data_IF_112699585030
#
_entry.id   IF_112699585030
#
_cell.length_a   1.000
_cell.length_b   1.000
_cell.length_c   1.000
_cell.angle_alpha   90.00
_cell.angle_beta   90.00
_cell.angle_gamma   90.00
#
_symmetry.space_group_name_H-M   'P 1'
#
loop_
_entity.id
_entity.type
_entity.pdbx_description
1 polymer ?
#
# COMPACT_ATOMS: atom_id res chain seq x y z
N UNK A 1 -30.49 -7.54 -1.77
CA UNK A 1 -30.99 -8.57 -1.12
C UNK A 1 -29.51 -9.84 -0.61
N UNK A 2 -28.89 -10.08 -0.57
CA UNK A 2 -28.27 -11.13 -0.13
C UNK A 2 -27.26 -10.75 1.12
N UNK A 3 -27.27 -9.55 1.73
CA UNK A 3 -26.29 -9.62 2.56
C UNK A 3 -26.25 -10.18 4.21
N UNK A 4 -28.06 -10.36 4.52
CA UNK A 4 -28.50 -11.13 5.56
C UNK A 4 -28.17 -12.86 6.23
N UNK A 5 -28.40 -13.38 4.87
CA UNK A 5 -28.35 -14.65 4.53
C UNK A 5 -26.78 -15.36 4.44
N UNK A 6 -25.87 -14.68 4.93
CA UNK A 6 -24.26 -15.20 4.62
C UNK A 6 -23.97 -15.34 6.19
N UNK A 7 -24.68 -14.20 7.22
CA UNK A 7 -24.13 -14.56 8.70
C UNK A 7 -25.03 -15.31 8.84
N UNK A 8 -26.41 -15.42 8.53
CA UNK A 8 -27.19 -17.08 9.09
C UNK A 8 -26.64 -18.61 8.88
N UNK A 9 -26.46 -18.57 7.11
CA UNK A 9 -25.81 -19.62 6.97
C UNK A 9 -24.53 -20.08 7.20
N UNK A 10 -23.38 -19.18 7.54
CA UNK A 10 -21.83 -19.09 7.42
C UNK A 10 -21.91 -19.92 9.12
N UNK A 11 -23.14 -19.24 10.14
CA UNK A 11 -23.28 -19.35 11.58
C UNK A 11 -23.78 -20.63 12.17
N UNK A 12 -24.63 -20.76 11.05
CA UNK A 12 -25.11 -22.66 11.10
C UNK A 12 -23.85 -23.31 11.01
N UNK A 13 -22.59 -23.44 10.64
CA UNK A 13 -21.45 -23.93 10.51
C UNK A 13 -21.08 -24.18 11.70
N UNK A 14 -20.72 -22.69 12.59
CA UNK A 14 -20.17 -22.94 13.65
C UNK A 14 -21.09 -23.58 15.00
N UNK A 15 -22.31 -23.48 14.45
CA UNK A 15 -23.19 -24.40 15.90
C UNK A 15 -23.50 -25.93 15.41
N UNK A 16 -23.10 -25.86 14.35
CA UNK A 16 -22.84 -27.84 13.82
C UNK A 16 -21.46 -28.21 14.32
N UNK A 17 -20.47 -27.34 14.72
CA UNK A 17 -19.65 -27.82 15.36
C UNK A 17 -19.54 -28.04 16.99
N UNK A 18 -20.18 -26.92 17.43
CA UNK A 18 -20.41 -26.98 18.75
C UNK A 18 -21.67 -27.90 19.49
N UNK A 19 -22.17 -28.68 18.49
CA UNK A 19 -22.67 -29.72 18.55
C UNK A 19 -22.30 -31.51 18.95
N UNK A 20 -21.03 -31.59 18.41
CA UNK A 20 -20.34 -32.51 18.55
C UNK A 20 -19.58 -32.48 20.28
N UNK A 21 -19.04 -31.59 20.68
CA UNK A 21 -18.94 -31.32 22.23
C UNK A 21 -17.28 -31.52 22.32
N UNK A 22 -16.64 -31.81 21.45
CA UNK A 22 -15.07 -32.19 21.11
C UNK A 22 -14.16 -31.04 21.05
N UNK A 23 -12.99 -31.76 21.93
CA UNK A 23 -12.50 -30.57 21.46
C UNK A 23 -11.37 -29.78 20.12
N UNK A 24 -11.74 -30.90 19.08
CA UNK A 24 -11.41 -30.54 17.53
C UNK A 24 -12.22 -29.97 17.19
N UNK A 25 -13.73 -30.54 17.82
CA UNK A 25 -14.71 -29.13 17.00
C UNK A 25 -14.78 -27.65 17.19
N UNK A 26 -14.77 -27.61 18.88
CA UNK A 26 -14.18 -26.11 19.78
C UNK A 26 -13.58 -25.62 18.96
N UNK A 27 -12.17 -25.88 18.73
CA UNK A 27 -11.25 -25.50 17.87
C UNK A 27 -11.73 -24.93 16.10
N UNK A 28 -12.70 -25.88 15.54
CA UNK A 28 -13.49 -25.67 14.27
C UNK A 28 -13.49 -24.14 14.10
N UNK A 29 -14.74 -24.76 15.25
CA UNK A 29 -15.87 -23.49 15.58
C UNK A 29 -15.04 -22.05 15.71
N UNK A 30 -14.44 -22.15 16.73
CA UNK A 30 -13.71 -20.71 16.50
C UNK A 30 -13.07 -20.18 15.02
N UNK A 31 -12.23 -21.03 14.73
CA UNK A 31 -11.92 -20.49 13.32
C UNK A 31 -12.48 -20.30 12.24
N UNK A 32 -13.65 -20.87 11.94
CA UNK A 32 -14.89 -20.59 11.10
C UNK A 32 -15.40 -18.84 11.42
N UNK A 33 -15.62 -18.65 12.90
CA UNK A 33 -15.93 -17.60 13.19
C UNK A 33 -15.33 -16.31 12.95
N UNK A 34 -13.81 -16.64 13.15
CA UNK A 34 -12.75 -15.65 12.88
C UNK A 34 -12.86 -15.73 11.29
N UNK A 35 -13.18 -16.46 10.29
CA UNK A 35 -13.04 -16.43 8.97
C UNK A 35 -14.11 -15.59 8.92
N UNK A 36 -15.50 -15.88 9.41
CA UNK A 36 -16.99 -15.29 9.28
C UNK A 36 -16.50 -13.68 9.55
N UNK A 37 -16.07 -13.61 10.47
CA UNK A 37 -15.88 -11.80 11.03
C UNK A 37 -14.85 -11.36 10.15
N UNK A 38 -13.29 -12.14 9.35
CA UNK A 38 -12.72 -11.41 8.48
C UNK A 38 -13.31 -11.03 7.46
N UNK A 39 -14.09 -12.13 6.66
CA UNK A 39 -15.08 -11.69 5.52
C UNK A 39 -16.03 -10.42 5.98
N UNK A 40 -16.39 -9.91 6.17
CA UNK A 40 -17.79 -9.30 7.23
C UNK A 40 -16.64 -7.65 7.15
N UNK A 41 -15.51 -8.22 7.84
CA UNK A 41 -14.73 -6.79 7.76
C UNK A 41 -13.99 -6.23 6.33
N UNK A 42 -13.67 -7.78 5.45
CA UNK A 42 -13.25 -7.28 4.58
C UNK A 42 -14.41 -6.51 3.62
N UNK A 43 -15.45 -7.11 3.47
CA UNK A 43 -16.87 -6.56 2.72
C UNK A 43 -17.10 -5.46 3.03
N UNK A 44 -16.91 -4.79 4.26
CA UNK A 44 -16.91 -3.40 4.46
C UNK A 44 -15.78 -2.57 4.11
N UNK A 45 -14.57 -3.09 3.37
CA UNK A 45 -13.70 -2.35 3.21
C UNK A 45 -12.35 -2.18 3.81
N UNK A 46 -12.32 -2.83 4.90
CA UNK A 46 -11.29 -1.94 5.94
C UNK A 46 -9.59 -3.20 5.45
N UNK A 47 -9.17 -2.18 5.19
CA UNK A 47 -7.90 -2.90 4.71
C UNK A 47 -6.64 -3.43 5.91
N UNK A 48 -6.48 -4.64 5.52
CA UNK A 48 -5.77 -5.73 6.79
C UNK A 48 -4.64 -7.05 6.34
N UNK A 49 -3.54 -6.91 6.58
CA UNK A 49 -3.21 -8.51 5.94
C UNK A 49 -3.56 -9.73 7.20
N UNK A 50 -3.98 -9.37 8.19
CA UNK A 50 -4.54 -10.55 9.44
C UNK A 50 -6.08 -10.20 9.71
N UNK A 51 -6.66 -10.81 10.36
CA UNK A 51 -8.52 -10.61 10.97
C UNK A 51 -8.30 -9.47 12.20
N UNK A 52 -7.15 -10.03 13.06
CA UNK A 52 -6.93 -9.14 14.20
C UNK A 52 -6.30 -7.77 13.67
N UNK A 53 -5.03 -7.73 12.79
CA UNK A 53 -4.76 -6.30 12.16
C UNK A 53 -6.37 -5.02 11.48
N UNK A 54 -6.86 -6.29 10.97
CA UNK A 54 -8.58 -5.24 10.89
C UNK A 54 -9.01 -4.62 11.96
N UNK A 55 -9.38 -5.61 12.60
CA UNK A 55 -9.66 -5.15 13.92
C UNK A 55 -9.23 -3.86 14.55
N UNK A 56 -7.98 -3.79 14.91
CA UNK A 56 -7.43 -3.33 15.16
C UNK A 56 -7.61 -1.57 15.04
N UNK A 57 -7.49 -1.80 13.21
CA UNK A 57 -7.98 -0.49 12.78
C UNK A 57 -9.32 0.16 12.75
N UNK A 58 -10.30 -0.67 13.32
CA UNK A 58 -11.68 -0.25 13.32
C UNK A 58 -11.76 -0.79 14.67
N UNK A 59 -11.16 -0.37 15.55
CA UNK A 59 -11.05 -0.56 17.15
C UNK A 59 -12.43 0.17 17.87
N UNK A 60 -12.51 1.19 17.31
CA UNK A 60 -13.85 2.32 17.91
C UNK A 60 -15.25 1.17 17.14
N UNK A 61 -15.19 0.19 16.38
CA UNK A 61 -16.86 0.09 16.07
C UNK A 61 -16.89 -1.68 16.78
N UNK A 62 -16.13 -2.22 17.72
CA UNK A 62 -16.37 -2.92 18.59
C UNK A 62 -16.66 -2.77 19.82
N UNK A 63 -17.83 -2.85 20.82
CA UNK A 63 -18.42 -2.85 21.95
C UNK A 63 -17.39 -3.91 22.96
N UNK A 64 -17.04 -5.18 22.93
CA UNK A 64 -15.46 -5.70 23.39
C UNK A 64 -14.35 -6.01 22.62
N UNK A 65 -13.73 -4.83 22.67
CA UNK A 65 -12.74 -5.28 22.19
C UNK A 65 -11.66 -6.31 22.85
N UNK A 66 -11.90 -6.66 24.39
CA UNK A 66 -10.85 -6.87 25.19
C UNK A 66 -11.04 -8.34 25.54
N UNK A 67 -12.26 -8.71 24.96
CA UNK A 67 -12.60 -10.42 24.78
C UNK A 67 -12.35 -11.02 23.35
N UNK A 68 -12.78 -9.71 22.30
CA UNK A 68 -12.29 -10.18 20.88
C UNK A 68 -10.26 -10.45 21.04
N UNK A 69 -9.85 -9.59 21.37
CA UNK A 69 -8.22 -9.98 21.61
C UNK A 69 -7.94 -11.33 22.20
N UNK A 70 -8.96 -11.55 23.69
CA UNK A 70 -8.76 -13.20 23.74
C UNK A 70 -9.11 -14.12 23.32
N UNK A 71 -10.27 -13.81 22.27
CA UNK A 71 -10.51 -15.14 21.05
C UNK A 71 -9.56 -15.04 19.95
N UNK A 72 -8.47 -13.75 19.78
CA UNK A 72 -7.78 -14.27 18.56
C UNK A 72 -6.45 -14.85 19.97
N UNK A 73 -6.16 -14.25 20.72
CA UNK A 73 -4.96 -15.49 21.74
C UNK A 73 -5.14 -16.95 21.37
N UNK A 74 -6.59 -16.89 21.75
CA UNK A 74 -7.34 -18.87 21.51
C UNK A 74 -6.81 -19.23 20.80
N UNK A 75 -7.52 -18.39 19.34
CA UNK A 75 -7.21 -19.03 18.24
C UNK A 75 -5.80 -19.21 17.83
N UNK A 76 -4.73 -18.20 18.03
CA UNK A 76 -3.16 -18.19 17.73
C UNK A 76 -2.71 -19.43 18.81
N UNK A 77 -3.16 -19.97 18.94
CA UNK A 77 -2.88 -20.67 20.30
C UNK A 77 -3.14 -22.21 19.77
N UNK A 78 -4.68 -22.29 19.05
CA UNK A 78 -5.40 -23.57 17.97
C UNK A 78 -4.27 -23.70 17.11
N UNK A 79 -3.56 -22.97 16.63
CA UNK A 79 -2.81 -22.84 14.91
C UNK A 79 -1.33 -23.09 15.03
N UNK A 80 -1.08 -22.51 16.76
CA UNK A 80 0.70 -23.01 16.40
C UNK A 80 1.20 -23.70 17.47
N UNK A 81 -0.58 -24.45 18.05
CA UNK A 81 -0.11 -25.54 19.33
C UNK A 81 -0.88 -26.64 18.78
N UNK A 82 -0.34 -27.80 18.48
CA UNK A 82 -1.60 -28.99 18.02
C UNK A 82 -1.63 -29.68 18.82
N UNK A 83 -0.94 -29.87 20.43
CA UNK A 83 -1.62 -30.23 21.52
C UNK A 83 -2.87 -29.82 22.39
N UNK A 84 -3.04 -28.68 21.99
CA UNK A 84 -3.56 -27.55 22.92
C UNK A 84 -5.24 -27.85 22.80
N UNK A 85 -5.33 -28.39 23.56
CA UNK A 85 -6.72 -28.89 23.88
C UNK A 85 -7.64 -27.44 24.34
N UNK A 86 -9.15 -27.00 23.36
CA UNK A 86 -9.67 -26.02 23.78
C UNK A 86 -10.80 -26.48 25.02
N UNK A 87 -11.13 -25.86 25.95
CA UNK A 87 -12.31 -26.23 26.73
C UNK A 87 -13.48 -25.93 26.85
N UNK A 88 -14.58 -26.44 26.63
CA UNK A 88 -15.79 -26.01 26.59
C UNK A 88 -16.20 -24.48 27.04
N UNK A 89 -15.40 -24.03 28.37
CA UNK A 89 -15.50 -22.60 28.66
C UNK A 89 -15.01 -21.54 27.68
N UNK A 90 -13.84 -22.10 27.70
CA UNK A 90 -13.18 -21.32 26.79
C UNK A 90 -13.73 -21.39 25.05
N UNK A 91 -14.13 -22.16 24.48
CA UNK A 91 -14.91 -21.83 23.15
C UNK A 91 -15.88 -20.68 23.34
N UNK A 92 -16.71 -21.10 24.60
CA UNK A 92 -18.15 -20.37 24.89
C UNK A 92 -17.60 -19.15 24.98
N UNK A 93 -16.47 -18.63 25.33
CA UNK A 93 -16.19 -17.10 26.06
C UNK A 93 -15.64 -16.87 24.51
N UNK A 94 -14.72 -17.62 23.53
CA UNK A 94 -14.35 -16.94 22.39
C UNK A 94 -15.19 -16.58 21.46
N UNK A 95 -16.15 -18.09 21.53
CA UNK A 95 -17.15 -17.85 20.45
C UNK A 95 -18.58 -16.28 20.64
N UNK A 96 -18.58 -16.14 21.81
CA UNK A 96 -19.12 -14.99 22.35
C UNK A 96 -18.70 -13.76 21.98
N UNK A 97 -16.88 -13.71 21.85
CA UNK A 97 -16.81 -12.58 21.93
C UNK A 97 -16.84 -11.87 20.28
N UNK A 98 -16.60 -13.27 18.83
CA UNK A 98 -16.92 -12.76 18.23
C UNK A 98 -17.85 -12.63 17.49
N UNK A 99 -19.48 -13.73 18.03
CA UNK A 99 -20.14 -13.19 18.01
C UNK A 99 -20.69 -11.75 18.02
N UNK A 100 -20.58 -10.94 19.21
CA UNK A 100 -20.73 -9.83 19.46
C UNK A 100 -19.93 -9.17 18.51
N UNK A 101 -19.07 -8.91 18.05
CA UNK A 101 -17.82 -8.11 17.36
C UNK A 101 -18.60 -8.22 15.43
N UNK A 102 -19.15 -9.79 15.25
CA UNK A 102 -19.94 -10.10 14.15
C UNK A 102 -21.54 -9.09 14.24
N UNK A 103 -21.88 -9.13 15.26
CA UNK A 103 -23.11 -8.43 15.57
C UNK A 103 -22.80 -6.94 15.89
N UNK A 104 -21.84 -6.27 15.96
CA UNK A 104 -21.42 -4.93 16.48
C UNK A 104 -21.21 -4.34 15.31
N UNK A 105 -20.76 -5.09 14.04
CA UNK A 105 -20.53 -4.55 12.82
C UNK A 105 -21.43 -4.42 11.88
N UNK A 106 -22.69 -5.58 12.47
CA UNK A 106 -23.74 -5.75 10.87
C UNK A 106 -24.49 -4.39 11.67
N UNK A 107 -24.71 -3.84 12.69
CA UNK A 107 -25.49 -2.90 13.39
C UNK A 107 -25.19 -1.78 12.83
N UNK A 108 -24.03 -1.72 12.28
CA UNK A 108 -23.53 -0.20 12.26
C UNK A 108 -23.96 0.37 10.61
N UNK A 109 -24.36 -0.36 9.52
CA UNK A 109 -25.34 0.09 8.47
C UNK A 109 -24.56 0.63 7.52
N UNK A 110 -23.18 0.93 8.01
CA UNK A 110 -22.62 2.03 6.58
C UNK A 110 -21.05 1.02 6.64
N UNK A 111 -21.35 0.82 4.80
CA UNK A 111 -20.08 0.94 4.20
C UNK A 111 -19.48 1.70 4.77
N UNK A 112 -17.97 1.55 4.72
CA UNK A 112 -16.38 2.61 5.35
C UNK A 112 -16.75 3.64 4.32
N UNK A 113 -17.08 4.55 4.56
CA UNK A 113 -16.99 5.71 3.46
C UNK A 113 -15.69 5.96 2.57
N UNK A 114 -16.05 6.15 1.41
CA UNK A 114 -14.74 6.33 0.50
C UNK A 114 -13.77 7.19 0.73
N UNK A 115 -14.32 8.11 1.85
CA UNK A 115 -13.00 9.04 2.65
C UNK A 115 -12.36 8.19 3.70
N UNK A 116 -13.15 7.74 4.34
CA UNK A 116 -12.62 6.72 5.32
C UNK A 116 -11.94 5.41 4.78
N UNK A 117 -12.24 5.32 3.66
CA UNK A 117 -11.02 4.11 2.68
C UNK A 117 -9.64 4.75 2.90
N UNK A 118 -10.17 5.65 2.05
CA UNK A 118 -8.56 6.47 1.51
C UNK A 118 -7.78 6.59 2.60
N UNK A 119 -8.46 7.44 3.61
CA UNK A 119 -7.90 8.04 4.80
C UNK A 119 -6.92 6.48 5.37
N UNK A 120 -7.85 5.49 6.06
CA UNK A 120 -7.16 4.20 5.96
C UNK A 120 -6.07 3.52 5.46
N UNK A 121 -6.12 3.57 4.34
CA UNK A 121 -5.44 2.82 3.18
C UNK A 121 -3.95 4.20 3.14
N UNK A 122 -4.07 5.20 3.54
CA UNK A 122 -2.85 6.59 3.57
C UNK A 122 -2.73 6.45 4.86
N UNK A 123 -2.98 5.78 5.91
CA UNK A 123 -2.73 5.80 7.30
C UNK A 123 -2.21 4.18 7.95
N UNK A 124 -2.36 3.25 7.19
CA UNK A 124 -1.95 2.45 7.31
C UNK A 124 -0.83 1.31 6.17
N UNK A 125 -1.33 1.82 4.93
CA UNK A 125 -0.60 1.18 3.83
C UNK A 125 0.24 2.06 2.97
N UNK A 126 0.67 3.35 3.30
CA UNK A 126 1.17 3.91 3.11
C UNK A 126 2.42 4.18 3.71
N UNK A 127 3.68 3.53 3.70
CA UNK A 127 4.38 3.47 4.45
C UNK A 127 5.45 4.54 5.04
N UNK A 128 5.41 4.57 6.30
CA UNK A 128 6.39 5.90 7.03
C UNK A 128 7.20 6.77 6.32
N UNK A 129 7.68 5.76 5.29
CA UNK A 129 8.88 6.18 4.69
C UNK A 129 8.14 7.43 3.44
N UNK A 130 7.09 7.74 3.16
CA UNK A 130 6.35 8.78 2.54
C UNK A 130 6.11 9.98 3.57
N UNK A 131 6.59 9.84 4.62
CA UNK A 131 6.63 11.21 5.29
C UNK A 131 8.23 11.71 5.44
N UNK A 132 8.87 11.34 4.31
CA UNK A 132 9.96 12.28 3.92
C UNK A 132 9.64 12.55 2.03
N UNK A 133 8.73 12.34 1.61
CA UNK A 133 7.78 12.73 0.75
C UNK A 133 7.48 14.35 1.01
N UNK A 134 6.52 14.52 2.16
CA UNK A 134 5.93 15.33 2.32
C UNK A 134 7.09 16.44 2.23
N UNK A 135 8.43 16.39 2.72
CA UNK A 135 9.00 17.46 2.37
C UNK A 135 9.49 17.84 1.27
N UNK A 136 10.03 16.57 0.26
CA UNK A 136 10.26 16.53 -1.04
C UNK A 136 8.96 17.47 -1.70
N UNK A 137 7.74 16.95 -1.69
CA UNK A 137 7.07 17.41 -2.28
C UNK A 137 6.61 18.76 -1.93
N UNK A 138 7.05 19.69 -0.52
CA UNK A 138 7.12 21.17 -0.29
C UNK A 138 8.26 21.64 -0.84
N UNK A 139 9.37 20.62 -0.77
CA UNK A 139 10.85 21.09 -1.31
C UNK A 139 10.24 21.85 -2.86
N UNK A 140 9.88 20.84 -3.55
CA UNK A 140 8.91 20.57 -5.06
C UNK A 140 8.28 21.82 -5.17
N UNK A 141 7.14 22.18 -4.11
CA UNK A 141 6.71 23.24 -4.26
C UNK A 141 7.20 24.20 -4.35
N UNK A 142 8.47 24.61 -3.15
CA UNK A 142 9.09 25.72 -2.92
C UNK A 142 10.15 25.69 -3.96
N UNK A 143 10.67 24.96 -5.01
CA UNK A 143 11.37 25.16 -5.75
C UNK A 143 10.44 25.81 -7.02
N UNK A 144 9.28 24.86 -7.63
CA UNK A 144 8.76 25.85 -8.31
C UNK A 144 8.18 27.35 -8.29
N UNK A 145 7.69 27.19 -7.13
CA UNK A 145 7.65 28.97 -6.74
C UNK A 145 8.70 29.56 -6.90
N UNK A 146 10.35 29.13 -6.33
CA UNK A 146 11.24 29.91 -6.80
C UNK A 146 11.29 30.32 -7.96
N UNK A 147 11.40 29.12 -9.05
CA UNK A 147 11.34 29.26 -10.56
C UNK A 147 10.60 30.49 -11.00
N UNK A 148 9.40 30.44 -10.29
CA UNK A 148 8.36 31.53 -10.89
C UNK A 148 8.77 32.46 -10.04
N UNK A 149 9.37 32.92 -9.27
CA UNK A 149 9.80 34.56 -8.66
C UNK A 149 10.77 34.49 -9.42
N UNK A 150 11.90 34.17 -9.58
CA UNK A 150 12.98 33.69 -10.65
C UNK A 150 12.76 34.42 -12.29
N UNK A 151 11.54 33.78 -12.71
CA UNK A 151 11.41 34.28 -13.91
C UNK A 151 10.63 35.66 -13.91
N UNK A 152 9.85 35.78 -13.08
CA UNK A 152 8.77 37.20 -12.60
C UNK A 152 9.78 38.54 -12.25
N UNK A 153 10.98 38.37 -11.95
CA UNK A 153 11.88 39.17 -11.18
C UNK A 153 12.92 39.87 -11.82
N UNK A 154 13.30 40.88 -12.46
CA UNK A 154 14.16 41.42 -13.44
C UNK A 154 15.78 40.72 -12.94
N UNK A 155 15.51 40.61 -11.32
CA UNK A 155 17.05 40.08 -11.19
C UNK A 155 16.89 38.52 -11.43
N UNK A 156 16.37 37.88 -11.49
CA UNK A 156 16.09 36.14 -12.00
C UNK A 156 16.08 36.07 -13.31
N UNK A 157 15.59 36.95 -14.02
CA UNK A 157 16.02 36.99 -15.65
C UNK A 157 17.36 37.29 -16.44
N UNK A 158 18.00 38.00 -15.16
CA UNK A 158 19.39 38.50 -15.13
C UNK A 158 20.12 37.71 -15.15
N UNK A 159 20.18 36.49 -14.03
CA UNK A 159 20.31 35.07 -13.93
C UNK A 159 20.03 34.12 -15.10
N UNK A 160 19.15 33.69 -14.81
CA UNK A 160 18.64 33.00 -16.05
C UNK A 160 19.18 33.33 -17.21
N UNK A 161 19.53 34.42 -17.86
CA UNK A 161 20.36 35.19 -18.69
C UNK A 161 21.48 34.85 -19.03
N UNK A 162 22.13 35.11 -17.84
CA UNK A 162 23.80 34.60 -17.89
C UNK A 162 23.60 33.27 -17.56
N UNK A 163 22.96 31.93 -17.06
CA UNK A 163 23.08 30.66 -17.47
C UNK A 163 23.01 29.91 -18.86
N UNK A 164 21.70 30.99 -19.33
CA UNK A 164 21.98 30.76 -20.93
C UNK A 164 22.59 31.37 -22.05
N UNK A 165 23.71 32.17 -21.40
CA UNK A 165 24.39 32.65 -22.21
C UNK A 165 25.59 31.65 -21.88
N UNK A 166 26.19 31.34 -21.09
CA UNK A 166 26.97 30.08 -20.33
C UNK A 166 26.40 28.82 -21.48
N UNK A 167 25.63 28.34 -21.31
CA UNK A 167 25.06 27.26 -22.36
C UNK A 167 25.05 26.95 -23.50
N UNK A 168 24.66 28.41 -24.15
CA UNK A 168 24.83 28.72 -25.53
C UNK A 168 26.48 29.10 -25.47
N UNK A 169 27.25 29.37 -25.15
CA UNK A 169 28.83 29.62 -24.85
C UNK A 169 29.42 28.16 -25.19
N UNK A 170 29.66 27.18 -24.20
CA UNK A 170 29.36 25.75 -24.33
C UNK A 170 29.02 25.04 -25.67
N UNK A 171 27.52 25.26 -26.15
CA UNK A 171 27.21 24.34 -27.25
C UNK A 171 27.61 25.24 -28.18
N UNK A 172 27.87 26.46 -28.56
CA UNK A 172 28.70 26.78 -29.77
C UNK A 172 29.80 26.51 -30.18
N UNK A 173 30.60 26.78 -28.88
CA UNK A 173 32.18 26.22 -28.73
C UNK A 173 32.69 24.57 -28.99
N UNK A 174 31.92 23.89 -28.01
CA UNK A 174 31.70 22.22 -28.68
C UNK A 174 31.24 22.37 -29.79
N UNK A 175 29.84 22.57 -30.37
CA UNK A 175 29.36 22.11 -31.72
C UNK A 175 30.21 22.39 -32.11
N UNK A 176 30.88 23.36 -32.75
CA UNK A 176 31.51 24.29 -33.76
C UNK A 176 33.18 23.02 -33.82
N UNK A 177 33.46 23.02 -32.77
CA UNK A 177 35.23 21.57 -32.54
C UNK A 177 34.22 20.65 -33.06
N UNK A 178 33.38 20.31 -32.48
CA UNK A 178 33.04 18.84 -32.72
C UNK A 178 32.34 19.09 -34.58
N UNK A 179 32.01 20.06 -35.17
CA UNK A 179 31.95 19.73 -36.53
C UNK A 179 33.00 20.06 -37.75
N UNK A 180 34.41 20.78 -36.95
CA UNK A 180 35.49 20.95 -37.63
C UNK A 180 36.07 19.48 -37.48
N UNK A 181 36.49 18.97 -35.84
CA UNK A 181 36.75 17.45 -36.42
C UNK A 181 36.18 16.62 -37.28
N UNK A 182 34.66 16.52 -37.29
CA UNK A 182 34.14 15.30 -38.44
C UNK A 182 34.23 16.02 -40.19
N UNK A 183 34.46 16.81 -40.13
CA UNK A 183 35.21 17.65 -41.54
C UNK A 183 36.59 17.47 -41.63
N UNK A 184 37.28 17.27 -41.18
CA UNK A 184 38.80 16.75 -40.80
C UNK A 184 38.77 15.24 -40.70
N UNK A 185 38.03 14.69 -39.87
CA UNK A 185 37.75 13.45 -39.82
C UNK A 185 37.32 12.38 -41.38
N UNK A 186 36.30 12.86 -42.48
CA UNK A 186 35.65 13.14 -43.16
C UNK A 186 36.45 12.99 -44.42
N UNK A 187 37.58 14.05 -44.41
CA UNK A 187 38.47 14.69 -45.78
C UNK A 187 39.77 13.58 -45.19
N UNK A 188 40.01 13.22 -44.36
CA UNK A 188 40.89 11.90 -43.94
C UNK A 188 40.83 10.77 -44.57
N UNK A 189 39.38 10.21 -44.11
CA UNK A 189 38.56 8.94 -44.62
C UNK A 189 38.32 8.72 -46.62
N UNK A 190 37.96 10.09 -46.90
CA UNK A 190 37.32 9.96 -48.34
C UNK A 190 39.38 10.06 -48.83
N UNK A 191 40.34 10.53 -48.82
CA UNK A 191 42.01 10.25 -48.71
C UNK A 191 42.52 8.35 -48.70
N UNK A 192 41.82 8.47 -47.76
CA UNK A 192 42.44 6.99 -47.50
C UNK A 192 41.22 5.78 -48.28
N UNK A 193 40.29 5.99 -48.54
CA UNK A 193 39.89 5.60 -50.06
C UNK A 193 39.76 5.76 -51.14
N UNK A 194 40.17 6.32 -51.60
CA UNK A 194 40.31 7.46 -52.81
C UNK A 194 42.12 6.47 -52.70
N UNK A 195 43.19 6.34 -51.94
CA UNK A 195 44.18 5.78 -52.29
C UNK A 195 44.15 4.22 -51.88
N UNK A 196 43.13 3.64 -51.53
CA UNK A 196 43.18 2.42 -51.44
C UNK A 196 42.55 1.78 -53.20
N UNK A 197 41.05 2.88 -53.45
CA UNK A 197 40.85 2.58 -54.90
C UNK A 197 42.32 2.70 -56.45
N UNK A 198 42.92 3.69 -55.81
CA UNK A 198 44.22 3.41 -56.58
C UNK A 198 45.40 2.51 -56.62
N UNK A 199 45.27 1.75 -55.72
CA UNK A 199 46.34 0.73 -55.15
C UNK A 199 45.71 -0.62 -55.37
N UNK A 200 44.11 -0.75 -56.64
CA UNK A 200 43.69 -1.76 -56.81
C UNK A 200 43.59 -1.71 -58.01
N UNK A 201 44.22 -0.69 -59.06
CA UNK A 201 44.28 -0.67 -60.24
C UNK A 201 45.59 -1.03 -60.62
#
# INVERSE_FOLDING_TARGET
MSKIRIKEELWEQVEACLKEQKSSAYKLAIIEADKILNNLITLKGVPGESTSDKVMKIKEKFSDLTGLVKAFQTKDKILNHLTYNVSSEEADAALNALQTAINDLDKEGSRVSFSQKVRLFFEFYMPKKLRKLEHLALAFIGFLAFILFLADTGWGQSVSSFFLNIARFFYYVIVKYVLIAGVVLGIIFLMFMYFEKKNKR
#
